data_IF_870297466447
#
_entry.id   IF_870297466447
#
_cell.length_a   1.000
_cell.length_b   1.000
_cell.length_c   1.000
_cell.angle_alpha   90.00
_cell.angle_beta   90.00
_cell.angle_gamma   90.00
#
_symmetry.space_group_name_H-M   'P 1'
#
loop_
_entity.id
_entity.type
_entity.pdbx_description
1 polymer ?
#
# COMPACT_ATOMS: atom_id res chain seq x y z
N UNK A 1 -20.85 -17.09 -31.58
CA UNK A 1 -20.99 -17.17 -32.72
C UNK A 1 -21.17 -18.47 -33.07
N UNK A 2 -21.07 -19.62 -34.34
CA UNK A 2 -20.73 -20.88 -34.97
C UNK A 2 -19.46 -20.60 -35.60
N UNK A 3 -18.34 -21.62 -35.75
CA UNK A 3 -17.95 -21.34 -36.82
C UNK A 3 -17.07 -22.72 -37.20
N UNK A 4 -17.31 -22.65 -38.26
CA UNK A 4 -17.12 -24.55 -39.19
C UNK A 4 -15.78 -24.20 -39.98
N UNK A 5 -14.82 -25.23 -39.26
CA UNK A 5 -13.69 -25.98 -39.88
C UNK A 5 -14.01 -26.90 -41.10
N UNK A 6 -13.47 -26.91 -42.14
CA UNK A 6 -13.58 -27.87 -43.55
C UNK A 6 -12.96 -29.74 -42.74
N UNK A 7 -11.87 -29.42 -42.04
CA UNK A 7 -11.36 -30.61 -41.42
C UNK A 7 -10.70 -30.37 -39.83
N UNK A 8 -10.87 -31.32 -39.24
CA UNK A 8 -10.45 -31.45 -37.39
C UNK A 8 -9.05 -30.94 -37.17
N UNK A 9 -9.22 -30.29 -36.66
CA UNK A 9 -7.87 -29.24 -36.39
C UNK A 9 -7.13 -29.81 -34.46
N UNK A 10 -7.84 -30.77 -34.12
CA UNK A 10 -7.42 -31.55 -33.22
C UNK A 10 -7.53 -31.03 -31.73
N UNK A 11 -6.65 -31.07 -30.60
CA UNK A 11 -6.67 -30.29 -29.49
C UNK A 11 -6.60 -28.96 -29.31
N UNK A 12 -7.71 -28.15 -29.27
CA UNK A 12 -7.01 -26.83 -29.02
C UNK A 12 -6.11 -26.32 -28.28
N UNK A 13 -4.59 -25.56 -28.72
CA UNK A 13 -3.54 -25.14 -27.81
C UNK A 13 -3.92 -23.80 -27.83
N UNK A 14 -4.10 -23.28 -28.49
CA UNK A 14 -3.99 -21.18 -28.40
C UNK A 14 -5.54 -20.76 -29.44
N UNK A 15 -5.62 -19.61 -29.43
CA UNK A 15 -6.53 -18.70 -30.43
C UNK A 15 -5.39 -18.00 -30.74
N UNK A 16 -6.02 -17.26 -31.62
CA UNK A 16 -5.99 -16.17 -32.36
C UNK A 16 -6.38 -15.06 -32.33
N UNK A 17 -6.23 -13.89 -32.19
CA UNK A 17 -7.11 -12.90 -32.04
C UNK A 17 -6.94 -11.32 -32.90
N UNK A 18 -7.46 -10.94 -33.74
CA UNK A 18 -7.05 -9.93 -34.27
C UNK A 18 -8.47 -9.11 -34.87
N UNK A 19 -7.80 -7.82 -33.80
CA UNK A 19 -9.14 -6.71 -33.84
C UNK A 19 -8.65 -5.88 -34.89
N UNK A 20 -9.87 -5.84 -36.29
CA UNK A 20 -9.70 -5.55 -37.77
C UNK A 20 -10.08 -3.90 -37.39
N UNK A 21 -9.26 -2.58 -37.45
CA UNK A 21 -10.50 -1.13 -37.81
C UNK A 21 -11.46 -1.28 -38.54
N UNK A 22 -12.69 -0.81 -38.26
CA UNK A 22 -14.15 -0.25 -38.96
C UNK A 22 -13.76 0.79 -39.66
N UNK A 23 -13.27 0.72 -41.18
CA UNK A 23 -13.78 1.87 -41.93
C UNK A 23 -14.76 3.00 -41.50
N UNK A 24 -14.05 4.17 -41.56
CA UNK A 24 -14.77 5.27 -40.82
C UNK A 24 -15.22 5.93 -39.51
N UNK A 25 -14.73 4.40 -38.73
CA UNK A 25 -14.67 4.80 -36.89
C UNK A 25 -13.31 5.23 -36.19
N UNK A 26 -13.59 5.81 -35.52
CA UNK A 26 -12.20 5.47 -34.59
C UNK A 26 -11.90 4.57 -34.10
N UNK A 27 -10.38 4.09 -33.80
CA UNK A 27 -10.17 3.24 -33.03
C UNK A 27 -10.67 2.86 -31.93
N UNK A 28 -10.93 1.92 -31.51
CA UNK A 28 -11.64 1.33 -30.08
C UNK A 28 -11.04 0.65 -29.85
N UNK A 29 -10.95 0.76 -28.03
CA UNK A 29 -10.18 -0.26 -26.96
C UNK A 29 -10.83 -1.61 -26.67
N UNK A 30 -10.48 -2.49 -26.88
CA UNK A 30 -11.66 -3.97 -26.21
C UNK A 30 -11.11 -4.34 -25.20
N UNK A 31 -11.44 -4.30 -24.30
CA UNK A 31 -11.23 -6.10 -22.76
C UNK A 31 -12.03 -6.72 -23.06
N UNK A 32 -11.59 -7.86 -23.59
CA UNK A 32 -12.03 -9.05 -23.55
C UNK A 32 -11.51 -9.84 -21.98
N UNK A 33 -12.37 -10.76 -21.38
CA UNK A 33 -12.16 -11.27 -20.72
C UNK A 33 -11.83 -12.61 -21.12
N UNK A 34 -12.53 -13.63 -21.38
CA UNK A 34 -11.60 -14.72 -22.12
C UNK A 34 -12.74 -15.15 -23.37
N UNK A 35 -12.24 -16.00 -24.07
CA UNK A 35 -13.15 -16.87 -25.24
C UNK A 35 -13.24 -18.13 -24.59
N UNK A 36 -14.14 -19.22 -24.86
CA UNK A 36 -14.84 -20.59 -24.99
C UNK A 36 -15.38 -20.87 -26.33
N UNK A 37 -14.54 -22.14 -26.33
CA UNK A 37 -14.97 -22.85 -27.51
C UNK A 37 -15.56 -24.04 -27.01
N UNK A 38 -16.63 -24.58 -27.64
CA UNK A 38 -17.20 -25.85 -27.44
C UNK A 38 -16.80 -26.54 -28.80
N UNK A 39 -16.29 -28.04 -29.02
CA UNK A 39 -16.27 -29.02 -29.78
C UNK A 39 -17.58 -29.22 -30.42
N UNK A 40 -17.54 -29.87 -31.55
CA UNK A 40 -19.00 -30.46 -32.10
C UNK A 40 -18.84 -32.27 -31.08
N UNK A 41 -17.68 -31.96 -30.47
CA UNK A 41 -17.55 -33.56 -29.60
C UNK A 41 -17.67 -33.42 -28.21
N UNK A 42 -18.52 -32.13 -27.61
CA UNK A 42 -18.71 -31.36 -26.89
C UNK A 42 -17.35 -31.40 -25.32
N UNK A 43 -16.14 -31.10 -25.76
CA UNK A 43 -15.23 -30.80 -25.29
C UNK A 43 -15.59 -29.43 -25.26
N UNK A 44 -15.24 -28.71 -24.13
CA UNK A 44 -15.42 -27.02 -23.34
C UNK A 44 -13.50 -26.87 -23.53
N UNK A 45 -13.21 -25.59 -24.39
CA UNK A 45 -11.93 -25.36 -24.36
C UNK A 45 -11.71 -23.26 -24.03
N UNK A 46 -11.08 -23.29 -22.59
CA UNK A 46 -11.06 -21.97 -22.26
C UNK A 46 -9.75 -20.83 -22.55
N UNK A 47 -9.79 -19.81 -22.93
CA UNK A 47 -8.68 -19.39 -23.44
C UNK A 47 -8.60 -17.96 -22.37
N UNK A 48 -8.33 -17.43 -21.39
CA UNK A 48 -8.35 -16.14 -21.04
C UNK A 48 -7.52 -15.45 -21.43
N UNK A 49 -7.88 -14.22 -21.37
CA UNK A 49 -7.41 -13.01 -22.03
C UNK A 49 -7.49 -11.88 -21.09
N UNK A 50 -8.09 -11.02 -20.27
CA UNK A 50 -8.34 -10.41 -19.67
C UNK A 50 -7.03 -9.56 -19.43
N UNK A 51 -7.17 -8.39 -20.88
CA UNK A 51 -6.04 -7.84 -21.04
C UNK A 51 -6.78 -6.95 -22.19
N UNK A 52 -6.00 -5.93 -22.08
CA UNK A 52 -6.56 -4.52 -23.36
C UNK A 52 -5.75 -4.99 -24.83
N UNK A 53 -6.98 -4.80 -26.06
CA UNK A 53 -6.62 -4.69 -27.61
C UNK A 53 -6.86 -3.55 -27.64
N UNK A 54 -5.80 -2.79 -27.91
CA UNK A 54 -5.78 -0.73 -28.13
C UNK A 54 -5.20 -1.21 -29.42
N UNK A 55 -4.83 -1.45 -29.74
CA UNK A 55 -3.78 -1.77 -31.87
C UNK A 55 -4.69 -2.94 -32.19
N UNK A 56 -4.26 -2.58 -33.89
CA UNK A 56 -4.87 -4.07 -34.74
C UNK A 56 -4.16 -4.87 -34.69
N UNK A 57 -2.69 -4.98 -33.83
CA UNK A 57 -2.29 -5.98 -34.10
C UNK A 57 -3.05 -7.62 -33.58
N UNK A 58 -2.05 -8.82 -34.28
CA UNK A 58 -2.76 -10.37 -33.55
C UNK A 58 -2.25 -10.53 -32.67
N UNK A 59 -3.20 -10.99 -31.36
CA UNK A 59 -2.16 -11.57 -30.08
C UNK A 59 -2.90 -13.10 -29.86
N UNK A 60 -1.96 -13.61 -29.38
CA UNK A 60 -1.97 -14.93 -28.93
C UNK A 60 -2.39 -15.44 -27.55
N UNK A 61 -3.64 -16.22 -27.58
CA UNK A 61 -3.47 -16.99 -26.48
C UNK A 61 -3.58 -17.97 -26.26
N UNK A 62 -3.16 -18.47 -25.03
CA UNK A 62 -3.11 -19.80 -24.80
C UNK A 62 -4.60 -20.54 -24.15
N UNK A 63 -4.59 -21.77 -24.32
CA UNK A 63 -5.77 -22.35 -23.28
C UNK A 63 -5.46 -22.21 -21.77
N UNK A 64 -6.45 -22.54 -21.30
CA UNK A 64 -6.39 -21.52 -19.44
C UNK A 64 -5.64 -22.75 -18.53
N UNK A 65 -5.44 -24.62 -18.99
CA UNK A 65 -4.43 -24.88 -17.93
C UNK A 65 -3.39 -24.12 -18.16
N UNK A 66 -2.93 -23.98 -16.63
CA UNK A 66 -1.42 -23.86 -16.40
C UNK A 66 -0.73 -24.63 -16.46
N UNK A 67 0.51 -24.47 -17.13
CA UNK A 67 1.67 -25.06 -17.42
C UNK A 67 2.94 -24.56 -17.29
N UNK A 68 4.17 -25.20 -16.60
CA UNK A 68 5.63 -24.56 -16.56
C UNK A 68 5.96 -24.71 -17.93
N UNK A 69 7.25 -24.33 -17.59
CA UNK A 69 8.12 -24.18 -19.25
C UNK A 69 8.52 -26.20 -19.38
N UNK A 70 8.83 -26.92 -18.47
CA UNK A 70 8.90 -28.03 -19.12
C UNK A 70 7.55 -29.35 -19.38
N UNK A 71 6.28 -28.57 -18.63
CA UNK A 71 5.39 -29.21 -18.89
C UNK A 71 4.42 -28.74 -20.27
N UNK A 72 4.35 -27.57 -21.31
CA UNK A 72 4.56 -27.37 -22.21
C UNK A 72 5.36 -27.96 -23.40
N UNK A 73 5.15 -28.90 -23.85
CA UNK A 73 5.59 -29.69 -24.41
C UNK A 73 5.49 -29.44 -26.17
N UNK A 74 4.56 -28.66 -26.37
CA UNK A 74 3.66 -28.24 -27.58
C UNK A 74 4.57 -26.87 -28.37
N UNK A 75 5.11 -26.67 -29.05
CA UNK A 75 6.03 -26.08 -30.13
C UNK A 75 5.22 -24.71 -29.88
N UNK A 76 4.08 -24.49 -30.28
CA UNK A 76 3.40 -23.39 -30.56
C UNK A 76 3.35 -22.70 -29.44
N UNK A 77 3.17 -23.54 -28.07
CA UNK A 77 2.93 -23.04 -26.19
C UNK A 77 4.40 -22.35 -25.95
N UNK A 78 5.64 -23.02 -26.81
CA UNK A 78 6.55 -22.68 -26.41
C UNK A 78 7.04 -21.46 -26.95
N UNK A 79 6.79 -21.49 -28.60
CA UNK A 79 6.54 -20.27 -29.26
C UNK A 79 6.20 -18.74 -28.56
N UNK A 80 4.65 -19.21 -28.45
CA UNK A 80 4.12 -17.82 -27.65
C UNK A 80 4.58 -17.14 -26.26
N UNK A 81 5.09 -18.79 -25.26
CA UNK A 81 5.85 -17.72 -24.34
C UNK A 81 7.25 -17.22 -24.09
N UNK A 82 8.14 -17.57 -25.44
CA UNK A 82 9.04 -16.71 -25.41
C UNK A 82 8.74 -15.63 -26.24
N UNK A 83 7.89 -15.44 -27.27
CA UNK A 83 7.45 -13.87 -27.61
C UNK A 83 6.61 -12.91 -26.46
N UNK A 84 5.83 -13.71 -25.54
CA UNK A 84 5.91 -13.43 -24.80
C UNK A 84 6.38 -12.33 -23.61
N UNK A 85 7.19 -13.27 -23.38
CA UNK A 85 8.19 -12.69 -22.62
C UNK A 85 9.43 -11.63 -22.71
N UNK A 86 9.46 -11.67 -24.14
CA UNK A 86 10.32 -11.24 -24.72
C UNK A 86 9.51 -9.63 -24.78
N UNK A 87 8.03 -9.45 -25.19
CA UNK A 87 7.39 -8.17 -25.11
C UNK A 87 7.48 -7.77 -23.88
N UNK A 88 7.12 -8.78 -22.79
CA UNK A 88 6.98 -8.34 -21.35
C UNK A 88 8.37 -7.14 -20.66
N UNK A 89 9.53 -8.43 -21.08
CA UNK A 89 10.29 -7.24 -21.06
C UNK A 89 10.72 -6.06 -21.44
N UNK A 90 10.29 -5.43 -22.56
CA UNK A 90 10.24 -4.48 -23.41
C UNK A 90 9.08 -3.48 -22.21
N UNK A 91 8.01 -4.09 -21.93
CA UNK A 91 6.81 -3.70 -21.68
C UNK A 91 7.34 -2.89 -20.06
N UNK A 92 7.86 -3.74 -19.51
CA UNK A 92 7.77 -3.51 -17.65
C UNK A 92 9.58 -3.31 -17.36
N UNK A 93 10.28 -2.77 -17.90
CA UNK A 93 11.33 -2.13 -17.69
C UNK A 93 11.60 -1.42 -16.00
N UNK A 94 12.83 -1.91 -15.58
CA UNK A 94 13.38 -1.14 -14.45
C UNK A 94 13.41 -0.04 -14.57
N UNK A 95 13.34 0.79 -13.39
CA UNK A 95 14.09 2.19 -13.37
C UNK A 95 14.80 2.31 -12.10
N UNK A 96 15.65 3.51 -11.36
CA UNK A 96 16.06 3.82 -10.48
C UNK A 96 15.47 5.47 -10.46
N UNK A 97 14.36 5.23 -9.58
CA UNK A 97 13.85 6.97 -8.80
C UNK A 97 15.02 7.53 -7.58
N UNK A 98 15.46 6.18 -6.89
CA UNK A 98 16.79 7.81 -6.04
C UNK A 98 17.83 6.28 -5.65
N UNK A 99 19.34 6.55 -5.87
CA UNK A 99 20.09 5.47 -5.58
C UNK A 99 19.32 5.28 -3.76
N UNK A 100 19.94 3.82 -3.63
CA UNK A 100 19.29 3.47 -2.42
C UNK A 100 17.99 2.82 -2.10
N UNK A 101 17.00 2.84 -2.52
CA UNK A 101 15.46 2.29 -2.53
C UNK A 101 15.37 1.33 -3.49
N UNK A 102 14.66 0.51 -3.86
CA UNK A 102 14.37 -0.54 -4.21
C UNK A 102 13.75 0.33 -5.94
N UNK A 103 14.14 -0.50 -6.71
CA UNK A 103 13.77 -0.16 -8.39
C UNK A 103 12.11 -0.35 -8.34
N UNK A 104 12.05 0.94 -9.39
CA UNK A 104 10.64 0.73 -9.77
C UNK A 104 10.34 0.80 -11.67
N UNK A 105 9.28 0.88 -11.94
CA UNK A 105 8.82 0.71 -12.93
C UNK A 105 9.29 1.99 -13.75
N UNK A 106 10.15 1.52 -14.99
CA UNK A 106 10.59 3.11 -15.94
C UNK A 106 9.10 3.58 -16.96
N UNK A 107 8.77 4.59 -16.12
CA UNK A 107 7.21 5.95 -16.98
C UNK A 107 7.60 6.99 -16.54
N UNK A 108 7.43 7.71 -17.52
CA UNK A 108 7.27 9.04 -17.45
C UNK A 108 6.43 9.58 -16.20
N UNK A 109 5.28 8.67 -16.83
CA UNK A 109 3.72 9.46 -15.85
C UNK A 109 2.87 8.04 -16.30
N UNK A 110 1.56 8.14 -15.60
CA UNK A 110 0.24 7.17 -15.46
C UNK A 110 0.38 6.88 -16.58
N UNK A 111 0.06 7.66 -17.67
CA UNK A 111 -0.29 7.86 -19.47
C UNK A 111 0.72 6.86 -19.77
N UNK A 112 2.20 6.79 -19.59
CA UNK A 112 2.68 6.15 -20.35
C UNK A 112 2.98 4.70 -19.97
N UNK A 113 2.23 4.53 -19.06
CA UNK A 113 2.30 2.85 -18.58
C UNK A 113 1.56 1.71 -19.32
N UNK A 114 1.80 0.42 -19.46
CA UNK A 114 1.15 -0.40 -20.15
C UNK A 114 -0.28 -0.62 -19.90
N UNK A 115 -1.08 -0.58 -20.45
CA UNK A 115 -2.33 -0.47 -20.50
C UNK A 115 -3.10 -1.33 -19.56
N UNK A 116 -2.29 -2.46 -19.09
CA UNK A 116 -3.17 -3.28 -18.26
C UNK A 116 -2.70 -3.09 -16.75
N UNK A 117 -1.73 -2.23 -16.75
CA UNK A 117 -1.49 -1.43 -14.79
C UNK A 117 -2.18 -0.19 -15.02
N UNK A 118 -2.88 0.03 -15.54
CA UNK A 118 -3.54 2.00 -15.29
C UNK A 118 -4.44 1.44 -14.92
N UNK A 119 -5.38 2.44 -14.09
CA UNK A 119 -6.54 2.49 -13.54
C UNK A 119 -7.51 2.79 -14.31
N UNK A 120 -8.45 1.84 -14.35
CA UNK A 120 -9.99 1.87 -15.45
C UNK A 120 -10.24 3.11 -15.60
N UNK A 121 -11.23 3.89 -16.43
CA UNK A 121 -11.59 4.84 -16.51
C UNK A 121 -12.86 5.18 -15.65
N UNK A 122 -13.50 3.74 -15.12
CA UNK A 122 -13.71 4.53 -13.91
C UNK A 122 -13.18 4.72 -12.32
N UNK A 123 -12.00 4.18 -12.58
CA UNK A 123 -11.48 4.38 -11.35
C UNK A 123 -10.39 5.70 -11.20
N UNK A 124 -9.82 6.09 -12.49
CA UNK A 124 -9.27 7.23 -12.15
C UNK A 124 -9.98 8.60 -12.08
N UNK A 125 -11.23 8.53 -12.89
CA UNK A 125 -12.33 9.38 -12.18
C UNK A 125 -12.84 9.23 -11.04
N UNK A 126 -13.27 8.78 -10.38
CA UNK A 126 -13.24 8.60 -9.43
C UNK A 126 -12.25 9.32 -8.00
N UNK A 127 -11.37 8.69 -8.41
CA UNK A 127 -9.83 9.17 -7.91
C UNK A 127 -9.59 10.55 -7.64
N UNK A 128 -9.71 11.39 -8.64
CA UNK A 128 -9.64 12.48 -9.73
C UNK A 128 -10.99 13.31 -8.62
N UNK A 129 -12.21 12.88 -8.95
CA UNK A 129 -13.21 13.63 -8.27
C UNK A 129 -12.78 13.26 -6.26
N UNK A 130 -12.64 12.38 -6.14
CA UNK A 130 -12.89 12.28 -4.56
C UNK A 130 -11.52 13.54 -3.72
N UNK A 131 -10.28 13.53 -4.82
CA UNK A 131 -9.37 14.17 -4.43
C UNK A 131 -10.02 15.72 -4.20
N UNK A 132 -10.16 16.07 -5.57
CA UNK A 132 -10.44 17.29 -6.19
C UNK A 132 -11.93 17.81 -5.16
N UNK A 133 -12.70 16.97 -4.79
CA UNK A 133 -13.71 17.10 -4.22
C UNK A 133 -13.40 17.74 -2.35
N UNK A 134 -12.50 16.69 -1.62
CA UNK A 134 -11.93 16.60 -0.47
C UNK A 134 -10.79 18.55 -0.64
N UNK A 135 -10.65 18.27 -1.63
CA UNK A 135 -9.29 19.84 -1.34
C UNK A 135 -10.30 21.20 -1.69
N UNK A 136 -11.23 20.98 -2.41
CA UNK A 136 -12.50 22.34 -2.64
C UNK A 136 -13.15 22.63 -1.68
N UNK A 137 -13.25 21.37 -0.54
CA UNK A 137 -13.74 21.66 1.06
C UNK A 137 -13.05 22.36 1.87
N UNK A 138 -11.80 21.95 1.76
CA UNK A 138 -10.45 22.40 2.69
C UNK A 138 -10.27 23.89 1.94
N UNK A 139 -10.24 24.34 0.56
CA UNK A 139 -10.34 25.46 0.31
C UNK A 139 -11.61 26.20 0.58
N UNK A 140 -12.41 26.00 0.76
CA UNK A 140 -13.65 27.09 0.88
C UNK A 140 -13.83 26.92 1.98
N UNK A 141 -13.31 26.23 3.40
CA UNK A 141 -12.76 26.00 4.98
C UNK A 141 -11.96 27.41 4.99
N UNK A 142 -11.47 28.03 4.19
CA UNK A 142 -9.89 28.53 4.03
C UNK A 142 -8.74 27.91 4.73
N UNK A 143 -8.74 26.39 4.73
CA UNK A 143 -7.65 25.74 5.34
C UNK A 143 -6.60 25.22 4.48
N UNK A 144 -7.02 24.84 3.36
CA UNK A 144 -5.59 24.49 2.74
C UNK A 144 -4.92 25.35 2.10
N UNK A 145 -4.70 26.42 1.69
CA UNK A 145 -3.49 27.72 1.77
C UNK A 145 -3.72 28.42 2.96
N UNK A 146 -3.86 28.01 4.68
CA UNK A 146 -3.81 28.54 5.50
C UNK A 146 -2.41 28.62 6.25
N UNK A 147 -1.50 29.52 6.61
CA UNK A 147 -0.25 29.39 7.28
C UNK A 147 -0.53 29.88 8.56
N UNK A 148 -1.68 29.96 9.48
CA UNK A 148 -1.82 30.73 10.88
C UNK A 148 -1.75 29.30 11.09
N UNK A 149 -1.37 29.43 12.23
CA UNK A 149 -1.50 28.13 13.78
C UNK A 149 -3.13 28.51 13.98
N UNK A 150 -3.41 27.23 14.82
CA UNK A 150 -4.65 26.86 15.36
C UNK A 150 -4.56 27.56 16.81
N UNK A 151 -5.73 28.82 17.18
CA UNK A 151 -5.10 29.50 18.20
C UNK A 151 -6.01 28.81 19.75
N UNK A 152 -6.67 27.62 19.38
CA UNK A 152 -7.29 26.69 20.46
C UNK A 152 -7.34 25.48 19.70
N UNK A 153 -6.94 24.61 20.87
CA UNK A 153 -7.19 23.11 20.13
C UNK A 153 -8.15 22.70 19.51
N UNK A 154 -9.13 22.77 20.48
CA UNK A 154 -10.34 22.70 19.67
C UNK A 154 -10.72 22.94 18.29
N UNK A 155 -10.12 24.69 17.99
CA UNK A 155 -10.39 25.05 16.24
C UNK A 155 -9.97 23.52 15.38
N UNK A 156 -9.31 23.44 15.84
CA UNK A 156 -8.83 21.48 14.93
C UNK A 156 -10.26 20.84 14.26
N UNK A 157 -11.65 20.57 15.27
CA UNK A 157 -12.30 20.03 15.06
C UNK A 157 -12.87 20.66 13.82
N UNK A 158 -13.24 21.85 13.55
CA UNK A 158 -13.33 22.43 11.69
C UNK A 158 -12.82 21.56 10.67
N UNK A 159 -11.77 21.11 10.85
CA UNK A 159 -10.90 20.51 9.95
C UNK A 159 -12.13 18.68 9.07
N UNK A 160 -12.82 18.19 10.30
CA UNK A 160 -13.73 17.27 10.70
C UNK A 160 -14.40 17.14 10.47
N UNK A 161 -15.23 18.81 10.14
CA UNK A 161 -16.90 18.98 9.64
C UNK A 161 -17.59 18.32 9.00
N UNK A 162 -17.24 17.30 8.22
CA UNK A 162 -17.72 16.75 7.30
C UNK A 162 -17.10 15.62 6.39
N UNK A 163 -16.41 15.35 6.72
CA UNK A 163 -15.45 13.51 6.84
C UNK A 163 -15.53 12.69 8.23
N UNK A 164 -16.83 12.57 8.76
CA UNK A 164 -16.64 12.28 10.22
C UNK A 164 -16.56 10.73 9.92
N UNK A 165 -16.05 9.52 10.73
CA UNK A 165 -16.46 8.69 10.56
C UNK A 165 -16.37 8.11 12.57
N UNK A 166 -17.01 7.18 12.77
CA UNK A 166 -17.26 6.57 14.21
C UNK A 166 -16.04 6.65 14.80
N UNK A 167 -14.76 5.69 13.99
CA UNK A 167 -13.31 5.85 14.83
C UNK A 167 -13.14 7.13 14.92
N UNK A 168 -12.91 8.49 13.95
CA UNK A 168 -12.77 9.56 14.22
C UNK A 168 -13.36 10.48 14.87
N UNK A 169 -14.56 10.25 15.35
CA UNK A 169 -15.09 10.72 16.26
C UNK A 169 -14.39 10.22 17.89
N UNK A 170 -14.38 8.97 17.91
CA UNK A 170 -13.79 8.43 19.01
C UNK A 170 -12.54 8.96 18.81
N UNK A 171 -11.54 8.81 18.00
CA UNK A 171 -10.09 9.20 18.73
C UNK A 171 -10.17 10.89 18.84
N UNK A 172 -11.18 11.76 18.10
CA UNK A 172 -11.13 13.50 18.72
C UNK A 172 -11.81 13.25 20.45
N UNK A 173 -12.54 12.11 20.71
CA UNK A 173 -12.71 11.99 22.35
C UNK A 173 -12.13 11.61 23.11
N UNK A 174 -10.89 10.72 23.06
CA UNK A 174 -9.96 9.92 23.64
C UNK A 174 -8.57 10.16 23.16
N UNK A 175 -7.95 10.88 22.37
CA UNK A 175 -6.41 10.92 22.07
C UNK A 175 -6.24 11.39 23.45
N UNK A 176 -6.29 12.14 24.76
CA UNK A 176 -5.91 12.42 25.71
C UNK A 176 -5.63 11.08 26.43
N UNK A 177 -5.90 9.79 26.49
CA UNK A 177 -6.00 8.71 26.81
C UNK A 177 -4.93 8.60 27.02
N UNK A 178 -4.08 7.74 28.04
CA UNK A 178 -2.86 7.06 27.64
C UNK A 178 -2.95 5.72 27.32
N UNK A 179 -4.55 5.04 27.69
CA UNK A 179 -4.91 3.74 27.75
C UNK A 179 -4.82 3.72 25.60
N UNK A 180 -5.62 4.37 25.26
CA UNK A 180 -5.66 5.09 23.70
C UNK A 180 -4.52 5.19 22.85
N UNK A 181 -3.29 6.05 23.96
CA UNK A 181 -2.33 6.04 23.00
C UNK A 181 -1.40 4.46 22.93
N UNK A 182 -1.37 3.66 23.58
CA UNK A 182 -1.00 2.46 24.23
C UNK A 182 -1.70 1.53 23.17
N UNK A 183 -2.95 1.75 23.07
CA UNK A 183 -4.09 1.12 22.36
C UNK A 183 -3.20 1.11 20.40
N UNK A 184 -3.27 2.46 20.07
CA UNK A 184 -2.68 2.44 18.86
C UNK A 184 -1.78 1.65 18.48
N UNK A 185 -0.63 1.33 19.09
CA UNK A 185 0.45 0.53 19.23
C UNK A 185 0.10 -1.13 18.56
N UNK A 186 -1.21 -1.90 19.07
CA UNK A 186 -1.50 -2.77 18.72
C UNK A 186 -2.25 -2.83 17.38
N UNK A 187 -3.61 -1.61 17.65
CA UNK A 187 -4.79 -1.77 16.74
C UNK A 187 -4.77 0.16 15.92
N UNK A 188 -3.77 0.66 16.00
CA UNK A 188 -4.09 1.61 14.94
C UNK A 188 -3.63 1.60 13.78
N UNK A 189 -2.89 2.96 12.86
CA UNK A 189 -2.59 3.04 12.51
C UNK A 189 -1.19 1.99 11.37
N UNK A 190 -0.07 1.91 12.77
CA UNK A 190 1.00 1.49 12.47
C UNK A 190 1.91 0.32 13.52
N UNK A 191 1.12 -0.66 13.34
CA UNK A 191 0.85 -1.63 14.56
C UNK A 191 1.92 -2.05 14.57
N UNK A 192 3.65 -2.33 14.16
CA UNK A 192 4.42 -2.69 13.61
C UNK A 192 5.54 -2.77 14.54
N UNK A 193 5.71 -1.39 15.08
CA UNK A 193 6.87 -1.19 15.59
C UNK A 193 7.33 -1.65 17.23
N UNK A 194 6.06 -2.13 17.94
CA UNK A 194 6.33 -2.88 19.01
C UNK A 194 6.67 -3.87 19.31
N UNK A 195 7.94 -4.01 20.39
CA UNK A 195 8.59 -5.31 20.39
C UNK A 195 8.73 -5.28 21.75
N UNK A 196 8.41 -6.67 22.18
CA UNK A 196 8.22 -7.22 23.96
C UNK A 196 10.03 -6.56 24.27
N UNK A 197 9.78 -5.85 25.31
CA UNK A 197 11.47 -5.90 25.85
C UNK A 197 12.08 -7.30 26.59
N UNK A 198 12.69 -7.29 26.85
CA UNK A 198 13.78 -8.11 27.52
C UNK A 198 14.64 -7.82 28.12
N UNK A 199 15.59 -6.62 27.97
CA UNK A 199 16.20 -5.80 28.31
C UNK A 199 16.15 -4.37 27.90
N UNK A 200 16.13 -3.37 28.79
CA UNK A 200 16.05 -1.85 28.50
C UNK A 200 17.57 -1.28 27.60
N UNK A 201 17.20 -0.60 26.27
CA UNK A 201 18.73 -0.50 25.82
C UNK A 201 19.29 0.36 26.77
N UNK A 202 20.64 0.78 26.34
CA UNK A 202 21.48 0.96 27.11
C UNK A 202 21.52 3.00 27.20
N UNK A 203 20.86 3.46 26.00
CA UNK A 203 20.74 4.69 25.76
C UNK A 203 19.08 5.35 25.77
N UNK A 204 18.59 4.42 27.19
CA UNK A 204 17.20 4.55 27.69
C UNK A 204 17.35 4.51 29.18
N UNK A 205 17.74 4.99 29.86
CA UNK A 205 18.47 4.91 31.49
C UNK A 205 17.28 5.56 31.95
N UNK A 206 15.75 4.51 31.91
CA UNK A 206 14.53 4.36 32.72
C UNK A 206 14.95 3.59 34.13
N UNK A 207 14.54 3.80 35.22
CA UNK A 207 14.86 2.96 36.61
C UNK A 207 13.48 2.98 37.24
N UNK A 208 13.73 1.66 37.75
CA UNK A 208 12.18 1.49 38.61
C UNK A 208 11.67 2.76 39.29
N UNK A 209 12.13 3.54 40.01
CA UNK A 209 11.50 4.64 40.89
C UNK A 209 10.95 5.25 40.12
N UNK A 210 11.01 5.48 38.21
CA UNK A 210 10.52 5.95 37.71
C UNK A 210 8.88 5.90 36.81
N UNK A 211 9.17 4.54 36.96
CA UNK A 211 8.08 4.01 36.46
C UNK A 211 6.99 3.44 37.52
N UNK A 212 8.05 3.14 38.80
CA UNK A 212 7.31 2.05 39.51
C UNK A 212 7.52 3.07 40.89
N UNK A 213 6.99 4.23 41.37
CA UNK A 213 6.94 4.96 42.30
C UNK A 213 6.66 4.54 43.87
N UNK A 214 5.91 3.84 43.55
CA UNK A 214 5.34 3.06 44.66
C UNK A 214 6.17 1.99 45.06
N UNK A 215 7.10 1.29 44.58
CA UNK A 215 8.07 0.27 44.76
C UNK A 215 7.54 -0.84 44.58
N UNK A 216 6.40 -1.41 44.29
CA UNK A 216 5.52 -2.24 44.25
C UNK A 216 6.16 -3.57 42.88
N UNK A 217 7.02 -3.17 42.20
CA UNK A 217 7.46 -3.62 40.95
C UNK A 217 8.69 -2.98 40.75
N UNK A 218 9.60 -3.84 40.16
CA UNK A 218 10.61 -3.71 39.32
C UNK A 218 10.36 -3.88 38.01
N UNK A 219 11.42 -3.20 37.05
CA UNK A 219 11.64 -3.20 35.48
C UNK A 219 11.91 -4.90 35.00
N UNK A 220 13.16 -5.36 35.67
CA UNK A 220 13.88 -6.73 35.43
C UNK A 220 12.59 -7.62 35.73
N UNK A 221 11.81 -7.96 36.58
CA UNK A 221 10.89 -8.84 37.38
C UNK A 221 9.30 -8.15 35.88
N UNK A 222 9.09 -7.38 35.69
CA UNK A 222 8.21 -7.15 34.82
C UNK A 222 8.23 -7.27 33.55
N UNK A 223 9.64 -6.85 32.76
CA UNK A 223 10.26 -7.69 31.76
C UNK A 223 10.77 -9.39 31.62
N UNK A 224 10.98 -9.82 32.97
CA UNK A 224 10.81 -11.35 33.00
C UNK A 224 9.07 -12.18 33.01
N UNK A 225 9.04 -11.19 33.26
CA UNK A 225 7.32 -11.63 32.74
C UNK A 225 6.62 -11.43 31.40
N UNK A 226 7.43 -10.61 31.13
CA UNK A 226 6.83 -10.16 29.55
C UNK A 226 5.78 -9.20 29.40
N UNK A 227 5.57 -8.60 30.28
CA UNK A 227 4.85 -7.49 30.48
C UNK A 227 5.40 -6.21 30.02
N UNK A 228 6.53 -6.05 29.68
CA UNK A 228 7.26 -4.48 29.16
C UNK A 228 7.47 -4.72 27.55
N UNK A 229 7.19 -3.79 27.00
CA UNK A 229 7.27 -3.61 25.56
C UNK A 229 8.34 -2.30 25.36
N UNK A 230 8.39 -2.07 24.39
CA UNK A 230 9.29 -0.85 23.57
C UNK A 230 9.31 -0.74 21.91
N UNK A 231 9.02 0.85 21.95
CA UNK A 231 8.64 1.02 20.59
C UNK A 231 9.78 2.11 19.89
N UNK A 232 10.76 1.64 19.68
CA UNK A 232 12.49 2.20 18.67
C UNK A 232 12.04 2.81 17.76
N UNK A 233 12.30 4.08 17.71
CA UNK A 233 12.12 5.00 16.26
C UNK A 233 13.27 5.83 16.36
N UNK A 234 14.53 4.97 16.14
CA UNK A 234 15.86 5.48 15.94
C UNK A 234 16.27 5.06 14.83
N UNK A 235 15.66 4.89 13.73
CA UNK A 235 15.23 5.23 12.10
C UNK A 235 15.03 6.57 11.39
N UNK A 236 14.45 7.13 12.44
CA UNK A 236 14.35 8.84 12.09
C UNK A 236 15.47 9.64 13.06
N UNK A 237 16.47 8.96 13.47
CA UNK A 237 17.47 9.95 14.14
C UNK A 237 18.08 10.49 12.67
N UNK A 238 18.75 11.27 12.81
CA UNK A 238 19.36 12.35 11.96
C UNK A 238 18.42 12.31 10.48
N UNK A 239 17.94 12.16 10.33
CA UNK A 239 16.45 12.60 9.24
C UNK A 239 16.13 13.85 9.13
N UNK A 240 16.69 14.31 7.76
CA UNK A 240 16.39 16.00 8.04
C UNK A 240 15.21 16.50 7.38
N UNK A 241 14.68 17.31 8.86
CA UNK A 241 13.28 18.09 8.81
C UNK A 241 13.38 18.90 7.67
N UNK A 242 11.80 18.89 7.34
CA UNK A 242 11.98 19.91 6.15
C UNK A 242 11.53 21.29 6.36
N UNK A 243 11.54 22.67 5.69
CA UNK A 243 11.37 23.66 5.97
C UNK A 243 9.85 24.03 5.17
N UNK A 244 8.44 23.96 6.18
CA UNK A 244 7.07 24.43 5.56
C UNK A 244 6.94 26.08 5.92
N UNK A 245 6.38 26.75 4.41
CA UNK A 245 5.93 28.17 4.94
C UNK A 245 7.20 29.31 5.14
N UNK A 246 8.19 28.55 5.20
CA UNK A 246 9.95 29.14 5.61
C UNK A 246 9.91 28.88 6.79
N UNK A 247 9.43 28.32 7.30
CA UNK A 247 9.79 27.86 8.97
C UNK A 247 10.45 26.22 9.15
N UNK A 248 11.27 26.05 10.24
CA UNK A 248 12.19 24.86 9.81
C UNK A 248 10.87 24.21 11.18
N UNK A 249 10.99 22.65 10.53
CA UNK A 249 10.16 21.55 11.18
C UNK A 249 11.01 21.07 11.79
N UNK A 250 10.62 20.35 12.77
CA UNK A 250 11.36 19.18 13.65
C UNK A 250 11.12 17.90 13.63
N UNK A 251 12.01 16.50 13.77
CA UNK A 251 11.85 15.57 13.65
C UNK A 251 12.37 14.98 15.14
N UNK A 252 11.97 14.11 15.25
CA UNK A 252 11.97 12.93 16.82
C UNK A 252 12.44 11.77 16.65
N UNK A 253 13.32 10.93 17.08
CA UNK A 253 13.28 9.41 17.17
C UNK A 253 13.18 8.95 18.92
N UNK A 254 11.92 8.34 19.40
CA UNK A 254 11.91 8.66 20.34
C UNK A 254 12.12 7.11 20.69
N UNK A 255 11.90 6.85 21.83
CA UNK A 255 12.08 5.74 22.51
C UNK A 255 10.25 5.54 23.80
N UNK A 256 9.73 4.59 23.31
CA UNK A 256 8.54 4.69 24.07
C UNK A 256 8.21 2.89 24.86
N UNK A 257 8.29 3.26 26.20
CA UNK A 257 8.11 2.20 26.90
C UNK A 257 6.54 2.08 27.44
N UNK A 258 6.50 0.92 27.08
CA UNK A 258 5.07 0.39 27.50
C UNK A 258 4.53 -0.81 28.53
N UNK A 259 4.22 -0.92 29.29
CA UNK A 259 3.50 -2.14 30.33
C UNK A 259 2.04 -2.53 30.00
N UNK A 260 2.31 -3.95 30.02
CA UNK A 260 0.65 -4.37 30.23
C UNK A 260 0.11 -4.93 31.25
N UNK A 261 -0.67 -4.31 31.73
CA UNK A 261 -1.59 -4.16 33.08
C UNK A 261 -2.24 -5.39 32.98
N UNK A 262 -2.66 -5.56 34.44
CA UNK A 262 -3.66 -6.83 34.84
C UNK A 262 -4.83 -6.82 34.30
N UNK A 263 -5.22 -5.77 34.05
CA UNK A 263 -6.13 -5.53 33.09
C UNK A 263 -6.75 -5.57 31.76
N UNK A 264 -5.29 -6.05 31.02
CA UNK A 264 -4.82 -6.46 29.57
C UNK A 264 -4.55 -4.92 28.69
N UNK A 265 -4.70 -3.97 29.46
CA UNK A 265 -4.48 -2.39 28.86
C UNK A 265 -2.56 -2.22 28.59
N UNK A 266 -2.48 -1.99 27.29
CA UNK A 266 -1.25 -1.14 27.22
C UNK A 266 -0.73 -0.15 27.26
N UNK A 267 -0.23 0.02 28.03
CA UNK A 267 -0.19 1.44 29.22
C UNK A 267 1.20 2.31 28.87
N UNK A 268 1.80 3.29 28.32
CA UNK A 268 2.87 3.87 28.41
C UNK A 268 3.47 4.61 29.80
N UNK A 269 4.22 4.19 30.14
CA UNK A 269 5.30 4.47 30.99
C UNK A 269 6.44 5.30 31.17
N UNK A 270 7.06 5.41 30.02
CA UNK A 270 8.47 6.15 30.17
C UNK A 270 8.58 6.85 28.42
N UNK A 271 8.39 7.87 28.28
CA UNK A 271 8.68 8.34 26.82
C UNK A 271 10.11 9.22 26.89
N UNK A 272 11.55 8.89 25.99
CA UNK A 272 12.31 9.53 25.95
C UNK A 272 12.61 10.41 24.39
N UNK A 273 12.71 11.37 24.08
CA UNK A 273 12.36 12.34 23.10
C UNK A 273 13.41 11.86 21.73
N UNK A 274 14.95 11.88 22.06
CA UNK A 274 16.14 11.79 21.08
C UNK A 274 16.36 10.30 21.54
N UNK A 275 17.39 9.91 20.70
CA UNK A 275 18.59 8.57 21.15
C UNK A 275 19.61 8.74 22.19
N UNK A 276 19.47 9.60 22.51
CA UNK A 276 20.64 9.95 23.44
C UNK A 276 20.06 10.48 24.65
N UNK A 277 20.32 10.14 26.18
CA UNK A 277 19.82 10.66 26.87
C UNK A 277 21.06 12.03 27.38
N UNK A 278 20.23 12.99 27.38
CA UNK A 278 21.09 14.10 28.02
C UNK A 278 19.78 14.94 28.57
N UNK A 279 20.43 16.12 29.39
CA UNK A 279 19.71 16.86 30.78
C UNK A 279 18.47 17.65 29.83
N UNK A 280 18.95 17.87 28.90
CA UNK A 280 17.67 18.66 27.77
C UNK A 280 17.25 17.21 26.91
N UNK A 281 16.53 16.07 27.22
CA UNK A 281 16.19 15.29 26.56
C UNK A 281 15.18 14.56 27.52
#
# INVERSE_FOLDING_TARGET
>A
FTVSCPSSIGKLVMIEVDKQPLPLFPADSWFPAKVEVRSPEGDSFTFPIYRWITDSKTYLFREGTALRVFEDLHRLGQYSREQELLQRHKDYCWNVYVEGIPHCMKSDNPQSLPCEVRFSFTKEKEFLFTASAGLTELKLKGLADSKKSWTHLDDINRVFCCKKTSMSEYVQEHWKEDAFFGFQFLNGVNPIMIRRCTALPSNFPVTDSMVFPDGQASLAEEMQKGHIFLCDYKNMDGVQANIVNGKQQYLMAPLVLLQKTPDDKMMPIAIQLKQQPAADN
#
